data_IF_680948951389
#
_entry.id   IF_680948951389
#
_cell.length_a   1.000
_cell.length_b   1.000
_cell.length_c   1.000
_cell.angle_alpha   90.00
_cell.angle_beta   90.00
_cell.angle_gamma   90.00
#
_symmetry.space_group_name_H-M   'P 1'
#
loop_
_entity.id
_entity.type
_entity.pdbx_description
1 polymer ?
#
# COMPACT_ATOMS: atom_id res chain seq x y z
N UNK A 1 -0.96 -0.73 -12.14
CA UNK A 1 -2.25 -1.62 -12.60
C UNK A 1 -3.44 -0.72 -13.59
N UNK A 2 -2.83 -0.99 -14.83
CA UNK A 2 -3.87 -0.42 -16.22
C UNK A 2 -5.20 0.04 -15.73
N UNK A 3 -5.99 1.29 -15.42
CA UNK A 3 -7.24 1.43 -15.65
C UNK A 3 -7.64 0.91 -17.32
N UNK A 4 -8.51 0.32 -17.82
CA UNK A 4 -8.94 0.39 -19.07
C UNK A 4 -9.84 1.42 -18.86
N UNK A 5 -9.32 2.27 -19.87
CA UNK A 5 -10.33 3.65 -20.08
C UNK A 5 -11.10 3.36 -21.08
N UNK A 6 -12.23 2.57 -21.34
CA UNK A 6 -13.66 2.61 -21.86
C UNK A 6 -14.42 3.29 -22.02
N UNK A 7 -14.23 4.11 -23.16
CA UNK A 7 -15.06 5.50 -23.73
C UNK A 7 -16.53 4.33 -24.66
N UNK A 8 -17.67 4.91 -24.06
CA UNK A 8 -18.68 4.41 -24.99
C UNK A 8 -19.15 5.53 -26.12
N UNK A 9 -20.08 5.07 -26.88
CA UNK A 9 -19.56 6.17 -28.30
C UNK A 9 -20.33 7.54 -28.05
N UNK A 10 -20.80 7.87 -26.97
CA UNK A 10 -21.47 9.48 -26.44
C UNK A 10 -20.78 10.13 -25.54
N UNK A 11 -19.78 9.72 -25.50
CA UNK A 11 -18.67 10.77 -25.00
C UNK A 11 -18.30 11.09 -23.19
N UNK A 12 -19.11 10.18 -22.71
CA UNK A 12 -19.73 10.32 -20.93
C UNK A 12 -18.89 9.80 -20.54
N UNK A 13 -17.63 10.40 -19.75
CA UNK A 13 -16.98 9.30 -18.87
C UNK A 13 -17.72 8.86 -17.58
N UNK A 14 -18.06 7.64 -17.51
CA UNK A 14 -18.41 6.69 -16.99
C UNK A 14 -17.47 6.72 -15.36
N UNK A 15 -17.69 6.99 -14.11
CA UNK A 15 -17.26 6.83 -13.24
C UNK A 15 -16.72 5.02 -12.85
N UNK A 16 -15.52 4.75 -13.29
CA UNK A 16 -15.03 3.87 -13.21
C UNK A 16 -15.26 2.61 -12.19
N UNK A 17 -16.46 1.57 -12.40
CA UNK A 17 -16.29 0.41 -11.40
C UNK A 17 -15.20 -0.02 -11.49
N UNK A 18 -14.16 0.23 -10.51
CA UNK A 18 -12.59 -0.38 -10.59
C UNK A 18 -13.26 -2.29 -10.46
N UNK A 19 -13.03 -2.86 -11.53
CA UNK A 19 -13.25 -4.21 -11.65
C UNK A 19 -11.74 -4.89 -11.24
N UNK A 20 -12.01 -5.37 -10.25
CA UNK A 20 -11.08 -5.91 -9.36
C UNK A 20 -10.85 -7.20 -10.12
N UNK A 21 -9.58 -7.65 -10.96
CA UNK A 21 -9.46 -8.59 -11.47
C UNK A 21 -9.26 -9.65 -10.25
N UNK A 22 -10.57 -11.00 -10.60
CA UNK A 22 -10.13 -11.38 -9.67
C UNK A 22 -9.02 -12.30 -8.91
N UNK A 23 -8.60 -12.68 -10.43
CA UNK A 23 -6.88 -13.27 -10.43
C UNK A 23 -6.13 -12.61 -9.05
N UNK A 24 -6.20 -11.57 -9.45
CA UNK A 24 -5.33 -10.60 -8.01
C UNK A 24 -6.14 -10.85 -6.37
N UNK A 25 -7.49 -11.65 -6.36
CA UNK A 25 -7.70 -12.17 -4.96
C UNK A 25 -7.03 -13.48 -4.66
N UNK A 26 -7.11 -14.20 -5.63
CA UNK A 26 -6.94 -15.62 -6.01
C UNK A 26 -5.29 -16.36 -5.38
N UNK A 27 -4.54 -15.11 -5.15
CA UNK A 27 -3.10 -15.27 -5.06
C UNK A 27 -2.65 -15.20 -3.32
N UNK A 28 -3.94 -14.54 -2.63
CA UNK A 28 -3.62 -14.00 -1.11
C UNK A 28 -3.52 -15.66 -0.38
N UNK A 29 -2.05 -14.99 0.32
CA UNK A 29 -1.77 -16.07 1.62
C UNK A 29 -3.08 -15.80 2.47
N UNK A 30 -3.74 -16.82 2.99
CA UNK A 30 -4.72 -16.98 3.95
C UNK A 30 -4.03 -16.30 5.35
N UNK A 31 -5.28 -15.39 5.36
CA UNK A 31 -4.72 -14.14 6.81
C UNK A 31 -4.96 -14.96 7.46
N UNK A 32 -4.54 -14.54 9.03
CA UNK A 32 -4.74 -15.42 10.34
C UNK A 32 -5.86 -14.93 10.89
N UNK A 33 -6.32 -15.99 11.55
CA UNK A 33 -7.43 -16.63 12.40
C UNK A 33 -7.71 -15.33 13.25
N UNK A 34 -6.15 -14.79 13.93
CA UNK A 34 -6.15 -13.90 15.14
C UNK A 34 -6.19 -12.05 14.42
N UNK A 35 -6.02 -11.44 15.30
CA UNK A 35 -5.81 -10.21 14.83
C UNK A 35 -4.87 -10.07 14.01
N UNK A 36 -4.82 -9.04 12.93
CA UNK A 36 -3.52 -9.06 11.92
C UNK A 36 -2.83 -7.77 12.41
N UNK A 37 -3.40 -6.80 13.01
CA UNK A 37 -2.63 -5.61 13.76
C UNK A 37 -2.35 -5.67 15.38
N UNK A 38 -0.78 -5.80 15.68
CA UNK A 38 -0.75 -5.64 17.21
C UNK A 38 -0.13 -4.46 17.79
N UNK A 39 0.61 -4.52 18.92
CA UNK A 39 0.87 -2.75 19.13
C UNK A 39 1.37 -1.87 18.44
N UNK A 40 2.21 -2.25 17.45
CA UNK A 40 3.17 -1.58 16.38
C UNK A 40 2.73 -1.86 14.92
N UNK A 41 1.65 -2.60 14.92
CA UNK A 41 1.67 -2.76 13.56
C UNK A 41 1.67 -4.11 12.90
N UNK A 42 1.54 -4.48 12.05
CA UNK A 42 1.66 -6.14 11.38
C UNK A 42 2.84 -6.77 11.79
N UNK A 43 3.17 -7.64 12.25
CA UNK A 43 4.63 -8.74 12.51
C UNK A 43 4.21 -10.09 11.78
N UNK A 44 5.23 -10.84 11.50
CA UNK A 44 5.03 -11.87 10.63
C UNK A 44 6.58 -12.47 10.34
N UNK A 45 6.38 -13.58 9.88
CA UNK A 45 7.63 -14.40 9.13
C UNK A 45 7.56 -14.27 7.79
N UNK A 46 8.96 -13.81 7.37
CA UNK A 46 9.02 -13.08 5.95
C UNK A 46 8.58 -14.25 5.10
N UNK A 47 7.99 -14.28 4.22
CA UNK A 47 7.83 -15.59 3.54
C UNK A 47 6.81 -16.22 3.56
N UNK A 48 6.27 -16.25 4.62
CA UNK A 48 4.98 -16.89 5.36
C UNK A 48 3.99 -15.74 5.23
N UNK A 49 3.60 -15.57 6.20
CA UNK A 49 2.41 -13.86 6.59
C UNK A 49 2.71 -12.80 5.59
N UNK A 50 4.60 -12.47 6.05
CA UNK A 50 5.28 -11.23 4.98
C UNK A 50 5.62 -11.31 3.50
N UNK A 51 4.30 -11.67 2.62
CA UNK A 51 4.64 -11.70 1.33
C UNK A 51 4.98 -10.22 0.67
N UNK A 52 5.59 -10.26 -0.46
CA UNK A 52 5.14 -9.49 -1.34
C UNK A 52 3.53 -8.99 -1.88
N UNK A 53 2.68 -9.75 -2.24
CA UNK A 53 1.85 -9.79 -2.74
C UNK A 53 0.85 -9.34 -1.59
N UNK A 54 1.01 -9.89 0.04
CA UNK A 54 0.20 -9.35 0.99
C UNK A 54 0.73 -7.93 1.05
N UNK A 55 1.55 -7.39 0.74
CA UNK A 55 2.26 -6.20 1.15
C UNK A 55 1.99 -5.19 0.00
N UNK A 56 1.79 -5.52 -0.84
CA UNK A 56 1.05 -4.64 -1.82
C UNK A 56 -0.53 -4.43 -1.97
N UNK A 57 -1.47 -5.63 -1.91
CA UNK A 57 -2.31 -5.50 -1.34
C UNK A 57 -2.81 -4.65 0.09
N UNK A 58 -2.36 -5.22 1.29
CA UNK A 58 -2.24 -3.94 1.80
C UNK A 58 -1.94 -2.25 2.07
N UNK A 59 -0.93 -2.20 1.15
CA UNK A 59 -0.41 -0.87 -0.04
C UNK A 59 -1.64 -0.57 -0.36
N UNK A 60 -2.52 -0.87 -1.06
CA UNK A 60 -3.46 -0.97 -1.94
C UNK A 60 -5.00 -0.38 -0.79
N UNK A 61 -5.51 -1.14 -0.43
CA UNK A 61 -6.51 -0.98 0.69
C UNK A 61 -6.27 -0.25 1.65
N UNK A 62 -5.28 -0.26 1.97
CA UNK A 62 -4.81 1.32 2.98
C UNK A 62 -5.02 2.80 2.36
N UNK A 63 -4.42 2.68 1.23
CA UNK A 63 -4.68 3.91 0.26
C UNK A 63 -6.20 4.09 0.22
N UNK A 64 -6.99 3.02 -0.46
CA UNK A 64 -8.62 3.19 0.03
C UNK A 64 -9.04 4.00 0.88
N UNK A 65 -8.57 3.88 2.18
CA UNK A 65 -9.19 4.27 3.15
C UNK A 65 -9.00 5.59 3.87
N UNK A 66 -7.24 5.74 3.61
CA UNK A 66 -6.90 7.03 3.74
C UNK A 66 -7.69 8.29 2.92
N UNK A 67 -7.96 7.87 1.32
CA UNK A 67 -9.32 8.44 0.71
C UNK A 67 -10.23 8.84 1.00
N UNK A 68 -10.90 7.25 1.60
CA UNK A 68 -12.55 7.72 1.96
C UNK A 68 -12.33 8.63 3.21
N UNK A 69 -11.45 8.34 3.98
CA UNK A 69 -11.50 9.52 5.24
C UNK A 69 -11.67 10.98 5.20
N UNK A 70 -11.35 11.23 3.45
CA UNK A 70 -10.66 12.71 3.48
C UNK A 70 -9.21 12.91 3.42
N UNK A 71 -8.47 11.99 4.33
CA UNK A 71 -7.36 12.50 4.69
C UNK A 71 -6.36 12.52 3.50
N UNK A 72 -6.28 13.69 2.56
CA UNK A 72 -5.09 13.49 1.58
C UNK A 72 -3.84 14.48 2.26
N UNK A 73 -3.11 14.35 2.61
CA UNK A 73 -2.13 15.20 2.99
C UNK A 73 -0.88 14.62 2.58
N UNK A 74 -0.27 15.66 2.09
CA UNK A 74 0.90 15.07 1.49
C UNK A 74 1.60 13.58 0.57
N UNK A 75 2.74 13.82 0.60
CA UNK A 75 2.94 12.31 0.38
C UNK A 75 3.03 10.81 1.08
N UNK A 76 3.01 9.75 1.21
CA UNK A 76 3.52 8.99 2.01
C UNK A 76 4.74 8.45 1.99
N UNK A 77 5.46 8.72 3.02
CA UNK A 77 6.59 8.38 3.52
C UNK A 77 6.87 6.73 3.91
N UNK A 78 7.83 6.08 3.03
CA UNK A 78 7.66 5.12 3.84
C UNK A 78 9.29 4.67 3.90
N UNK A 79 9.79 4.35 5.06
CA UNK A 79 11.19 3.77 5.67
C UNK A 79 11.50 2.19 6.20
N UNK A 80 12.48 1.51 5.94
CA UNK A 80 12.85 0.23 6.68
C UNK A 80 13.72 0.15 6.97
N UNK A 81 13.77 -1.32 8.21
CA UNK A 81 15.10 -1.21 8.56
C UNK A 81 15.88 -2.25 7.64
N UNK A 82 17.36 -2.69 8.36
CA UNK A 82 18.38 -3.72 7.99
C UNK A 82 17.36 -4.98 7.86
N UNK A 83 16.86 -5.36 7.78
CA UNK A 83 16.61 -7.16 7.63
C UNK A 83 16.47 -7.07 6.04
N UNK A 84 16.94 -8.06 5.89
CA UNK A 84 16.62 -8.87 3.98
C UNK A 84 15.57 -8.85 3.15
N UNK A 85 14.48 -8.66 3.93
CA UNK A 85 13.46 -8.54 3.84
C UNK A 85 12.57 -7.13 3.26
N UNK A 86 13.48 -6.15 4.06
CA UNK A 86 12.59 -4.77 3.93
C UNK A 86 12.73 -4.42 2.78
N UNK A 87 13.63 -4.13 1.32
CA UNK A 87 13.45 -4.03 0.47
C UNK A 87 12.14 -4.72 -0.11
N UNK A 88 11.99 -5.56 -0.36
CA UNK A 88 10.87 -6.63 -1.04
C UNK A 88 9.60 -5.76 -0.35
N UNK A 89 8.99 -6.05 1.06
CA UNK A 89 8.19 -5.47 1.18
C UNK A 89 7.96 -4.19 1.40
N UNK A 90 8.88 -3.26 1.85
CA UNK A 90 8.63 -1.68 1.17
C UNK A 90 8.71 -1.43 -0.71
N UNK A 91 9.10 -2.29 -1.08
CA UNK A 91 8.54 -2.09 -2.72
C UNK A 91 7.02 -2.37 -3.06
N UNK A 92 6.36 -3.57 -2.79
CA UNK A 92 5.70 -4.23 -2.71
C UNK A 92 4.46 -3.08 -2.15
N UNK A 93 4.84 -2.58 -0.69
CA UNK A 93 3.79 -1.66 -0.11
C UNK A 93 3.69 -0.56 -0.82
N UNK A 94 5.03 0.07 -1.38
CA UNK A 94 4.89 1.18 -2.41
C UNK A 94 4.61 1.26 -3.52
N UNK A 95 4.38 0.11 -4.43
CA UNK A 95 3.73 -0.15 -5.49
C UNK A 95 1.83 -0.49 -5.12
N UNK A 96 1.86 -0.52 -4.25
CA UNK A 96 0.34 -0.70 -3.39
C UNK A 96 -0.32 0.72 -3.29
N UNK A 97 0.36 1.27 -2.90
CA UNK A 97 0.22 2.60 -2.83
C UNK A 97 -0.18 3.52 -3.64
N UNK A 98 0.56 3.45 -4.61
CA UNK A 98 1.06 4.26 -5.72
C UNK A 98 -0.07 3.94 -6.94
N UNK A 99 -0.32 2.19 -6.85
CA UNK A 99 -1.25 1.77 -7.43
C UNK A 99 -2.94 2.07 -7.24
N UNK A 100 -3.15 2.85 -5.30
CA UNK A 100 -4.08 3.47 -5.25
C UNK A 100 -4.21 4.97 -5.32
N UNK A 101 -3.56 5.56 -6.22
CA UNK A 101 -2.81 6.93 -6.78
C UNK A 101 -2.48 8.00 -5.85
N UNK A 102 -1.96 7.76 -4.90
CA UNK A 102 -1.20 7.82 -3.46
C UNK A 102 0.50 8.23 -3.86
N UNK A 103 0.96 9.45 -3.71
CA UNK A 103 2.18 9.84 -3.43
C UNK A 103 2.85 9.18 -2.89
N UNK A 104 4.38 8.66 -2.78
CA UNK A 104 5.34 7.65 -2.09
C UNK A 104 6.40 7.71 -2.38
N UNK A 105 6.95 8.80 -1.25
CA UNK A 105 8.37 9.17 -0.92
C UNK A 105 9.35 8.04 -0.04
N UNK A 106 9.55 6.82 -0.87
CA UNK A 106 10.70 6.19 -0.78
C UNK A 106 12.03 6.11 0.31
N UNK A 107 12.44 6.51 1.58
CA UNK A 107 13.26 6.27 1.95
C UNK A 107 14.73 5.69 2.24
N UNK A 108 14.20 4.60 1.89
CA UNK A 108 15.17 3.55 1.83
C UNK A 108 15.49 3.59 3.33
N UNK A 109 16.76 2.76 3.42
CA UNK A 109 17.38 2.25 5.24
C UNK A 109 17.14 3.29 5.80
N UNK A 110 16.37 3.33 7.05
CA UNK A 110 16.66 4.71 7.79
C UNK A 110 15.94 4.43 9.34
N UNK A 111 16.11 4.87 10.40
CA UNK A 111 15.97 4.42 11.62
C UNK A 111 14.56 4.38 12.10
N UNK A 112 13.61 4.05 12.21
CA UNK A 112 12.12 4.92 12.72
C UNK A 112 12.32 6.05 13.39
N UNK A 113 13.06 6.59 14.56
CA UNK A 113 12.40 8.29 14.46
C UNK A 113 12.64 8.77 13.19
N UNK A 114 13.69 8.80 12.37
CA UNK A 114 13.88 9.54 11.16
C UNK A 114 12.64 9.47 10.43
N UNK A 115 11.59 8.59 10.30
CA UNK A 115 10.67 8.53 10.09
C UNK A 115 9.72 9.58 10.03
N UNK A 116 9.21 9.18 11.79
CA UNK A 116 8.37 9.97 12.16
C UNK A 116 8.55 11.55 12.08
N UNK A 117 9.97 11.78 12.44
CA UNK A 117 10.47 13.02 12.16
C UNK A 117 10.16 13.86 10.73
N UNK A 118 10.47 12.76 9.68
CA UNK A 118 10.21 13.60 8.34
C UNK A 118 8.92 13.59 8.42
N UNK A 119 8.07 12.78 8.49
CA UNK A 119 6.74 13.06 8.50
C UNK A 119 6.20 13.33 8.84
N UNK A 120 6.12 14.15 10.18
CA UNK A 120 6.20 15.56 11.10
C UNK A 120 6.50 16.92 10.09
N UNK A 121 7.53 16.83 9.46
CA UNK A 121 8.29 18.37 9.12
C UNK A 121 7.58 18.27 7.85
N UNK A 122 7.83 17.24 6.61
CA UNK A 122 7.09 17.50 5.53
C UNK A 122 5.52 17.53 5.48
N UNK A 123 5.25 17.62 6.16
CA UNK A 123 3.86 17.73 6.13
C UNK A 123 3.24 16.00 5.38
N UNK A 124 3.79 15.18 5.37
CA UNK A 124 3.58 13.72 5.52
C UNK A 124 2.00 13.38 5.78
#
# INVERSE_FOLDING_TARGET
MVSSLSRNGNGRLNRANTTINPAFLGQLAPLPEGPLFGTDGIRGKAGELLTAPFALQLGFWAGQVLKANRIIPGPIIIGQDSRNSSDMLAMAMAAGLTSAGLEVWNLGLCPTPCVAYLTRISQA
#
